data_IF_409958916060
#
_entry.id   IF_409958916060
#
_cell.length_a   1.000
_cell.length_b   1.000
_cell.length_c   1.000
_cell.angle_alpha   90.00
_cell.angle_beta   90.00
_cell.angle_gamma   90.00
#
_symmetry.space_group_name_H-M   'P 1'
#
loop_
_entity.id
_entity.type
_entity.pdbx_description
1 polymer ?
#
# COMPACT_ATOMS: atom_id res chain seq x y z
N UNK A 1 24.15 40.73 -13.96
CA UNK A 1 25.20 39.75 -14.32
C UNK A 1 25.08 38.20 -13.55
N UNK A 2 24.49 38.41 -12.52
CA UNK A 2 24.56 37.00 -11.79
C UNK A 2 22.86 35.99 -12.14
N UNK A 3 21.42 37.18 -12.81
CA UNK A 3 20.35 36.00 -13.41
C UNK A 3 20.66 35.43 -14.66
N UNK A 4 21.68 35.57 -15.75
CA UNK A 4 21.76 35.22 -16.55
C UNK A 4 22.98 33.91 -16.98
N UNK A 5 23.08 33.54 -15.63
CA UNK A 5 24.13 32.33 -15.34
C UNK A 5 23.50 31.10 -14.98
N UNK A 6 22.12 31.47 -13.67
CA UNK A 6 20.98 30.75 -13.55
C UNK A 6 20.40 30.57 -14.31
N UNK A 7 19.93 30.83 -15.68
CA UNK A 7 18.97 31.09 -16.62
C UNK A 7 19.70 29.66 -17.73
N UNK A 8 20.80 30.08 -18.02
CA UNK A 8 21.44 29.38 -18.92
C UNK A 8 22.45 27.75 -18.38
N UNK A 9 22.19 27.94 -16.69
CA UNK A 9 22.45 26.19 -16.22
C UNK A 9 20.77 25.41 -16.44
N UNK A 10 19.90 25.76 -15.88
CA UNK A 10 18.87 25.05 -16.00
C UNK A 10 18.15 25.27 -18.01
N UNK A 11 18.51 26.35 -18.24
CA UNK A 11 17.94 25.52 -19.80
C UNK A 11 19.42 24.22 -20.61
N UNK A 12 20.20 24.27 -19.73
CA UNK A 12 21.79 23.23 -20.68
C UNK A 12 20.95 21.78 -19.37
N UNK A 13 20.82 21.90 -18.20
CA UNK A 13 20.59 20.65 -17.44
C UNK A 13 19.12 20.04 -18.00
N UNK A 14 17.94 20.82 -18.18
CA UNK A 14 16.96 20.46 -18.71
C UNK A 14 16.83 19.45 -20.31
N UNK A 15 18.24 19.89 -21.21
CA UNK A 15 18.26 19.32 -22.11
C UNK A 15 19.13 18.06 -22.16
N UNK A 16 19.77 17.99 -20.64
CA UNK A 16 20.70 16.96 -20.77
C UNK A 16 19.62 15.89 -20.01
N UNK A 17 19.12 16.16 -18.92
CA UNK A 17 18.08 15.78 -18.14
C UNK A 17 17.19 14.64 -18.78
N UNK A 18 16.88 15.20 -20.28
CA UNK A 18 15.77 14.57 -21.02
C UNK A 18 16.73 13.23 -21.78
N UNK A 19 17.80 13.39 -21.84
CA UNK A 19 19.00 12.77 -22.70
C UNK A 19 19.27 11.17 -21.99
N UNK A 20 19.33 11.81 -20.52
CA UNK A 20 20.02 11.07 -19.18
C UNK A 20 19.09 11.37 -17.95
N UNK A 21 18.35 10.12 -17.29
CA UNK A 21 17.63 10.43 -16.16
C UNK A 21 18.61 10.07 -15.06
N UNK A 22 19.92 9.69 -14.99
CA UNK A 22 20.90 9.07 -13.91
C UNK A 22 21.76 10.75 -14.22
N UNK A 23 22.03 11.16 -14.69
CA UNK A 23 22.12 13.08 -14.55
C UNK A 23 21.51 13.65 -13.72
N UNK A 24 20.65 14.10 -13.62
CA UNK A 24 19.39 14.67 -12.69
C UNK A 24 19.88 13.77 -11.32
N UNK A 25 20.16 12.09 -11.27
CA UNK A 25 20.24 11.56 -9.90
C UNK A 25 21.96 11.98 -9.28
N UNK A 26 22.76 12.07 -10.43
CA UNK A 26 24.35 12.45 -10.19
C UNK A 26 23.78 14.23 -9.85
N UNK A 27 23.24 15.07 -10.21
CA UNK A 27 23.52 16.43 -9.87
C UNK A 27 22.59 16.38 -8.43
N UNK A 28 21.79 15.70 -8.07
CA UNK A 28 20.84 16.00 -6.64
C UNK A 28 22.06 15.37 -6.05
N UNK A 29 22.84 14.11 -6.00
CA UNK A 29 23.52 13.87 -5.19
C UNK A 29 24.50 14.58 -5.03
N UNK A 30 25.37 15.51 -5.75
CA UNK A 30 26.90 16.42 -5.66
C UNK A 30 26.13 17.64 -4.78
N UNK A 31 25.24 18.23 -5.39
CA UNK A 31 24.47 18.85 -4.22
C UNK A 31 23.48 18.87 -3.20
N UNK A 32 23.72 17.66 -2.53
CA UNK A 32 23.62 17.34 -1.44
C UNK A 32 21.87 17.30 -1.16
N UNK A 33 21.09 17.67 -2.04
CA UNK A 33 19.75 17.25 -1.94
C UNK A 33 19.14 16.26 -1.70
N UNK A 34 20.01 14.70 -1.86
CA UNK A 34 20.01 13.03 -1.63
C UNK A 34 20.89 12.66 -1.71
N UNK A 35 21.20 12.13 -0.85
CA UNK A 35 21.74 11.42 -0.10
C UNK A 35 21.74 10.02 -1.48
N UNK A 36 23.59 9.33 -1.69
CA UNK A 36 23.36 8.58 -2.79
C UNK A 36 22.53 7.38 -2.36
N UNK A 37 22.11 6.93 -1.56
CA UNK A 37 21.52 5.87 -1.15
C UNK A 37 19.93 6.39 -1.74
N UNK A 38 19.39 7.52 -1.29
CA UNK A 38 18.23 8.48 -1.67
C UNK A 38 18.05 8.07 -3.44
N UNK A 39 19.30 8.57 -4.01
CA UNK A 39 19.34 8.32 -5.36
C UNK A 39 19.07 7.16 -6.38
N UNK A 40 19.43 6.16 -5.59
CA UNK A 40 19.92 4.65 -5.42
C UNK A 40 18.24 3.84 -5.83
N UNK A 41 17.43 4.89 -4.23
CA UNK A 41 16.00 4.36 -4.33
C UNK A 41 15.36 5.02 -5.41
N UNK A 42 15.36 6.02 -5.72
CA UNK A 42 14.57 6.91 -6.72
C UNK A 42 14.79 6.44 -8.14
N UNK A 43 15.98 6.18 -8.51
CA UNK A 43 16.03 5.48 -9.70
C UNK A 43 15.73 3.91 -9.64
N UNK A 44 15.45 2.96 -8.83
CA UNK A 44 14.83 2.30 -8.81
C UNK A 44 13.47 1.87 -8.47
N UNK A 45 12.64 3.09 -7.89
CA UNK A 45 11.53 3.33 -7.92
C UNK A 45 10.91 4.04 -9.53
N UNK A 46 12.08 4.46 -10.02
CA UNK A 46 11.61 4.93 -11.58
C UNK A 46 11.68 3.30 -12.57
N UNK A 47 12.54 2.53 -12.47
CA UNK A 47 12.52 1.74 -13.34
C UNK A 47 11.86 0.50 -13.02
N UNK A 48 10.89 0.28 -11.86
CA UNK A 48 10.31 -0.52 -11.24
C UNK A 48 8.82 -0.04 -12.68
N UNK A 49 8.55 -1.99 -13.49
CA UNK A 49 7.42 -1.58 -14.53
C UNK A 49 6.04 -1.59 -14.16
N UNK A 50 5.55 -1.24 -15.14
CA UNK A 50 3.85 -1.26 -14.64
C UNK A 50 3.62 -2.72 -13.81
N UNK A 51 2.20 -2.31 -13.31
CA UNK A 51 2.06 -3.41 -12.04
C UNK A 51 1.06 -4.58 -13.32
N UNK A 52 1.12 -6.04 -12.99
CA UNK A 52 0.69 -7.33 -13.67
C UNK A 52 -0.86 -6.34 -14.33
N UNK A 53 -0.97 -7.66 -15.37
CA UNK A 53 -2.44 -7.23 -16.01
C UNK A 53 -2.82 -8.04 -14.92
N UNK A 54 -4.31 -7.62 -14.36
CA UNK A 54 -5.31 -8.41 -13.64
C UNK A 54 -6.87 -7.84 -14.14
N UNK A 55 -8.07 -8.60 -13.53
CA UNK A 55 -9.30 -7.87 -13.35
C UNK A 55 -9.01 -7.02 -12.36
N UNK A 56 -8.39 -6.46 -11.54
CA UNK A 56 -7.93 -5.28 -10.72
C UNK A 56 -7.12 -4.27 -11.90
N UNK A 57 -7.10 -3.96 -12.84
CA UNK A 57 -6.45 -3.06 -13.45
C UNK A 57 -6.70 -3.14 -14.72
N UNK A 58 -7.59 -1.52 -15.33
CA UNK A 58 -8.00 -1.84 -16.84
C UNK A 58 -8.55 0.07 -16.65
N UNK A 59 -9.30 0.58 -18.02
CA UNK A 59 -9.92 1.62 -17.74
C UNK A 59 -11.00 2.05 -16.56
N UNK A 60 -10.93 2.94 -15.94
CA UNK A 60 -11.32 3.18 -14.73
C UNK A 60 -12.93 4.13 -15.49
N UNK A 61 -13.90 3.67 -14.59
CA UNK A 61 -15.43 4.77 -14.86
C UNK A 61 -15.68 5.71 -13.46
N UNK A 62 -16.89 5.75 -13.45
CA UNK A 62 -17.03 7.00 -13.01
C UNK A 62 -18.09 6.52 -11.68
N UNK A 63 -18.58 5.17 -11.42
CA UNK A 63 -19.32 4.32 -10.51
C UNK A 63 -18.13 3.84 -9.45
N UNK A 64 -17.95 4.39 -8.38
CA UNK A 64 -17.23 3.52 -7.38
C UNK A 64 -18.23 2.56 -6.37
N UNK A 65 -17.94 1.27 -6.14
CA UNK A 65 -18.79 0.54 -5.13
C UNK A 65 -17.76 0.27 -3.88
N UNK A 66 -18.30 0.83 -2.58
CA UNK A 66 -17.90 0.38 -1.27
C UNK A 66 -18.45 -1.03 -0.76
N UNK A 67 -17.90 -1.40 0.05
CA UNK A 67 -18.43 -2.63 0.51
C UNK A 67 -17.07 -2.98 2.28
N UNK A 68 -17.73 -3.63 3.14
CA UNK A 68 -16.65 -3.85 3.89
C UNK A 68 -17.31 -5.21 4.44
N UNK A 69 -16.03 -5.79 5.28
CA UNK A 69 -16.18 -6.86 5.94
C UNK A 69 -16.93 -7.18 6.90
N UNK A 70 -17.54 -8.30 7.39
CA UNK A 70 -17.39 -8.48 8.96
C UNK A 70 -16.58 -8.35 9.69
N UNK A 71 -16.96 -7.92 11.17
CA UNK A 71 -15.59 -7.45 12.14
C UNK A 71 -14.70 -8.83 12.87
N UNK A 72 -13.63 -8.81 12.49
CA UNK A 72 -13.08 -9.74 13.16
C UNK A 72 -12.57 -9.28 14.28
N UNK A 73 -12.31 -10.13 15.79
CA UNK A 73 -11.67 -9.77 17.03
C UNK A 73 -10.32 -9.67 16.61
N UNK A 74 -9.95 -8.76 17.18
CA UNK A 74 -8.12 -8.39 17.03
C UNK A 74 -7.47 -9.14 17.96
N UNK A 75 -8.45 -9.60 18.96
CA UNK A 75 -7.38 -10.95 19.97
C UNK A 75 -7.73 -12.08 18.94
N UNK A 76 -8.14 -12.54 18.09
CA UNK A 76 -7.98 -13.63 16.97
C UNK A 76 -6.65 -13.37 16.35
N UNK A 77 -6.83 -12.08 15.87
CA UNK A 77 -5.52 -11.76 14.61
C UNK A 77 -4.26 -11.60 15.44
N UNK A 78 -3.98 -11.22 16.67
CA UNK A 78 -3.30 -11.41 17.78
C UNK A 78 -2.93 -12.82 18.18
N UNK A 79 -3.79 -13.37 18.35
CA UNK A 79 -3.17 -15.36 18.64
C UNK A 79 -2.58 -15.63 17.45
N UNK A 80 -3.32 -15.44 15.81
CA UNK A 80 -2.24 -15.67 14.81
C UNK A 80 -1.15 -15.51 14.78
N UNK A 81 -0.84 -14.02 14.96
CA UNK A 81 0.56 -13.39 15.27
C UNK A 81 1.59 -13.82 16.09
N UNK A 82 0.98 -14.36 17.08
CA UNK A 82 1.79 -15.08 18.34
C UNK A 82 2.02 -16.45 18.00
N UNK A 83 1.46 -17.10 17.19
CA UNK A 83 1.77 -18.47 16.87
C UNK A 83 2.47 -18.47 16.01
N UNK A 84 2.60 -17.44 15.07
CA UNK A 84 3.60 -17.65 13.81
C UNK A 84 4.94 -16.63 13.74
N UNK A 85 4.47 -15.98 15.00
CA UNK A 85 5.83 -14.73 14.50
C UNK A 85 5.63 -13.17 13.93
N UNK A 86 4.49 -13.12 13.51
CA UNK A 86 4.19 -12.44 12.43
C UNK A 86 3.30 -11.37 13.29
N UNK A 87 2.82 -9.88 12.94
CA UNK A 87 2.52 -8.84 13.57
C UNK A 87 1.22 -8.71 12.69
N UNK A 88 -0.21 -8.13 13.75
CA UNK A 88 -1.61 -7.65 12.72
C UNK A 88 -1.43 -7.68 11.62
N UNK A 89 -0.61 -6.72 11.09
CA UNK A 89 -0.83 -6.11 9.91
C UNK A 89 -0.02 -7.41 8.64
N UNK A 90 0.70 -7.70 9.06
CA UNK A 90 1.46 -8.98 8.17
C UNK A 90 -0.05 -9.90 8.10
N UNK A 91 -0.80 -10.66 9.15
CA UNK A 91 -1.78 -11.19 9.11
C UNK A 91 -3.03 -11.04 8.07
N UNK A 92 -3.34 -9.82 8.48
CA UNK A 92 -4.24 -9.22 7.75
C UNK A 92 -4.15 -8.93 6.06
N UNK A 93 -3.31 -8.18 5.72
CA UNK A 93 -2.54 -8.02 4.35
C UNK A 93 -2.38 -9.51 3.90
N UNK A 94 -1.96 -10.80 4.90
CA UNK A 94 -1.95 -12.30 4.32
C UNK A 94 -3.33 -12.71 3.48
N UNK A 95 -4.09 -11.98 4.70
CA UNK A 95 -5.84 -12.39 4.41
C UNK A 95 -6.08 -12.21 3.22
N UNK A 96 -5.94 -10.99 3.37
CA UNK A 96 -6.27 -9.66 2.05
C UNK A 96 -5.72 -10.75 0.29
N UNK A 97 -4.62 -10.64 0.59
CA UNK A 97 -3.51 -11.30 -0.42
C UNK A 97 -4.36 -12.75 -0.90
N UNK A 98 -4.85 -13.34 -0.03
CA UNK A 98 -5.75 -14.44 -0.54
C UNK A 98 -6.87 -14.52 -0.91
N UNK A 99 -7.25 -13.44 -0.54
CA UNK A 99 -9.24 -13.57 -0.88
C UNK A 99 -8.88 -12.78 -2.29
N UNK A 100 -8.26 -11.59 -2.80
CA UNK A 100 -7.61 -10.93 -3.88
C UNK A 100 -7.23 -12.66 -5.21
N UNK A 101 -6.26 -13.33 -4.39
CA UNK A 101 -5.69 -14.45 -5.14
C UNK A 101 -6.55 -15.65 -5.65
N UNK A 102 -7.60 -15.58 -4.73
CA UNK A 102 -8.97 -16.93 -5.08
C UNK A 102 -9.91 -16.01 -5.51
N UNK A 103 -10.27 -14.57 -5.95
CA UNK A 103 -10.87 -13.95 -6.45
C UNK A 103 -10.27 -13.48 -7.83
N UNK A 104 -8.98 -13.53 -8.18
CA UNK A 104 -8.67 -13.36 -9.56
C UNK A 104 -8.63 -14.96 -10.40
N UNK A 105 -8.27 -15.83 -9.17
CA UNK A 105 -8.64 -17.16 -10.19
C UNK A 105 -10.17 -17.30 -10.55
N UNK A 106 -11.38 -17.21 -9.66
CA UNK A 106 -12.80 -16.88 -9.75
C UNK A 106 -13.00 -16.15 -11.33
N UNK A 107 -12.13 -15.23 -11.43
CA UNK A 107 -12.25 -14.29 -12.80
C UNK A 107 -11.18 -14.80 -14.01
N UNK A 108 -10.72 -15.78 -13.82
CA UNK A 108 -9.66 -16.17 -14.95
C UNK A 108 -8.47 -15.90 -14.80
N UNK A 109 -8.11 -14.87 -13.48
CA UNK A 109 -6.73 -14.33 -14.12
C UNK A 109 -5.41 -15.31 -13.86
N UNK A 110 -4.34 -15.10 -14.40
CA UNK A 110 -3.38 -16.04 -14.45
C UNK A 110 -2.54 -15.74 -13.41
N UNK A 111 -2.47 -16.62 -12.38
CA UNK A 111 -1.27 -16.41 -11.12
C UNK A 111 0.17 -16.99 -11.67
N UNK A 112 0.24 -17.25 -12.75
CA UNK A 112 1.71 -17.57 -13.12
C UNK A 112 2.45 -15.73 -13.56
N UNK A 113 1.85 -15.09 -13.94
CA UNK A 113 2.04 -13.74 -13.98
C UNK A 113 2.83 -12.95 -12.66
N UNK A 114 2.72 -13.51 -11.74
CA UNK A 114 3.35 -13.27 -10.28
C UNK A 114 2.36 -12.72 -9.37
N UNK A 115 3.20 -11.80 -8.70
CA UNK A 115 2.28 -10.77 -7.67
C UNK A 115 1.44 -9.49 -7.52
N UNK A 116 0.80 -9.07 -6.86
CA UNK A 116 -0.25 -7.92 -7.38
C UNK A 116 0.47 -6.44 -6.66
N UNK A 117 0.42 -5.75 -6.86
CA UNK A 117 1.31 -4.27 -6.29
C UNK A 117 0.63 -3.60 -5.79
N UNK A 118 1.03 -3.49 -4.37
CA UNK A 118 0.14 -2.46 -3.66
C UNK A 118 0.67 -0.95 -3.30
N UNK A 119 0.35 -0.37 -3.18
CA UNK A 119 0.95 1.31 -2.85
C UNK A 119 0.44 1.20 -1.22
N UNK A 120 1.43 1.35 -0.16
CA UNK A 120 1.23 1.63 1.18
C UNK A 120 1.85 3.16 2.04
N UNK A 121 1.19 3.53 2.37
CA UNK A 121 1.50 4.69 3.24
C UNK A 121 2.37 4.33 4.39
N UNK A 122 3.31 4.41 4.79
CA UNK A 122 4.00 4.25 5.97
C UNK A 122 4.95 5.61 6.71
N UNK A 123 4.21 5.59 7.94
CA UNK A 123 4.02 6.73 9.01
C UNK A 123 5.55 7.11 9.04
N UNK A 124 5.99 8.45 9.06
CA UNK A 124 7.52 8.75 9.20
C UNK A 124 7.48 9.59 10.08
N UNK A 125 5.99 9.91 10.89
CA UNK A 125 6.35 10.50 12.12
C UNK A 125 7.38 10.31 13.42
N UNK A 126 7.54 10.63 13.76
CA UNK A 126 8.43 9.93 15.52
C UNK A 126 6.99 10.15 16.56
N UNK A 127 6.64 8.58 17.12
CA UNK A 127 5.94 8.18 17.93
C UNK A 127 5.61 9.27 19.35
N UNK A 128 6.99 10.07 19.20
CA UNK A 128 7.53 10.88 20.42
C UNK A 128 6.70 12.06 20.33
N UNK A 129 6.70 12.60 19.07
CA UNK A 129 6.48 13.92 18.40
C UNK A 129 5.11 14.54 19.10
N UNK A 130 5.35 15.85 19.16
CA UNK A 130 4.25 16.54 19.62
C UNK A 130 2.75 16.08 18.38
N UNK A 131 1.67 16.10 18.73
CA UNK A 131 0.58 16.59 17.42
C UNK A 131 0.27 17.31 17.29
N UNK A 132 1.24 17.49 15.93
CA UNK A 132 1.30 18.55 14.57
C UNK A 132 0.23 18.38 13.88
N UNK A 133 0.02 19.80 13.31
CA UNK A 133 -0.78 19.65 12.17
C UNK A 133 0.41 18.82 10.65
N UNK A 134 -0.06 18.36 9.78
CA UNK A 134 0.69 18.09 8.44
C UNK A 134 0.82 16.52 7.90
N UNK A 135 1.43 16.03 7.26
CA UNK A 135 1.32 14.53 6.46
C UNK A 135 2.94 14.41 6.37
N UNK A 136 2.97 13.81 7.16
CA UNK A 136 4.56 13.23 7.24
C UNK A 136 4.53 11.35 7.03
N UNK A 137 3.72 11.06 6.04
CA UNK A 137 4.18 9.70 5.23
C UNK A 137 5.26 9.33 4.14
N UNK A 138 6.06 8.03 4.13
CA UNK A 138 6.11 7.68 2.65
C UNK A 138 5.17 6.85 1.80
N UNK A 139 5.35 6.73 0.70
CA UNK A 139 4.26 5.74 -0.05
C UNK A 139 5.23 4.62 -0.87
N UNK A 140 5.43 3.40 0.08
CA UNK A 140 5.88 2.49 -0.56
C UNK A 140 5.19 1.36 -1.37
N UNK A 141 6.19 0.34 -2.07
CA UNK A 141 5.34 -0.59 -3.02
C UNK A 141 5.56 -1.73 -2.13
N UNK A 142 4.29 -2.99 -1.74
CA UNK A 142 4.31 -3.93 -1.42
C UNK A 142 3.97 -4.92 -2.46
N UNK A 143 4.47 -5.77 -3.03
CA UNK A 143 4.16 -7.30 -3.43
C UNK A 143 3.32 -8.05 -2.74
N UNK A 144 1.91 -8.21 -3.01
CA UNK A 144 1.06 -8.77 -2.23
C UNK A 144 1.49 -10.18 -2.80
N UNK A 145 1.38 -11.37 -2.40
CA UNK A 145 2.00 -12.57 -2.73
C UNK A 145 0.69 -13.40 -3.48
N UNK A 146 -0.14 -13.13 -3.88
CA UNK A 146 -1.18 -13.61 -4.46
C UNK A 146 -0.52 -15.15 -5.13
N UNK A 147 0.47 -15.19 -5.77
CA UNK A 147 0.53 -16.46 -6.64
C UNK A 147 1.10 -17.62 -5.32
N UNK A 148 1.07 -17.62 -4.15
CA UNK A 148 0.87 -18.51 -3.22
C UNK A 148 -0.14 -19.39 -2.81
N UNK A 149 -0.42 -20.21 -3.05
CA UNK A 149 -1.58 -20.63 -2.35
C UNK A 149 -1.61 -21.00 -1.10
N UNK A 150 -0.77 -22.18 -0.28
CA UNK A 150 -0.66 -21.81 1.18
C UNK A 150 -1.21 -20.94 1.82
N UNK A 151 -1.28 -20.59 2.97
CA UNK A 151 -2.03 -19.49 3.23
C UNK A 151 -0.83 -19.12 4.19
N UNK A 152 0.09 -19.79 5.10
CA UNK A 152 1.31 -20.08 6.14
C UNK A 152 2.10 -19.63 5.21
N UNK A 153 2.48 -20.38 3.97
CA UNK A 153 3.49 -19.77 2.99
C UNK A 153 2.98 -18.19 2.89
N UNK A 154 1.98 -17.65 2.31
CA UNK A 154 1.83 -16.52 1.97
C UNK A 154 2.09 -15.67 3.16
N UNK A 155 1.59 -16.07 4.42
CA UNK A 155 1.93 -15.44 5.58
C UNK A 155 3.31 -15.01 6.03
N UNK A 156 4.07 -16.23 6.08
CA UNK A 156 5.20 -15.83 6.32
C UNK A 156 5.88 -14.76 5.07
N UNK A 157 5.58 -14.83 3.76
CA UNK A 157 6.24 -14.38 2.51
C UNK A 157 5.60 -12.74 3.01
N UNK A 158 4.21 -12.50 3.21
CA UNK A 158 4.15 -11.30 3.81
C UNK A 158 4.76 -10.39 4.71
N UNK A 159 4.99 -11.42 5.84
CA UNK A 159 5.63 -10.86 7.01
C UNK A 159 7.70 -10.40 6.45
N UNK A 160 8.07 -11.70 5.44
CA UNK A 160 9.51 -11.33 4.79
C UNK A 160 9.52 -10.04 4.22
N UNK A 161 8.27 -9.57 3.84
CA UNK A 161 8.10 -8.38 2.88
C UNK A 161 8.34 -7.18 3.61
N UNK A 162 6.96 -7.48 4.19
CA UNK A 162 6.90 -6.12 5.54
C UNK A 162 8.40 -5.84 6.69
N UNK A 163 9.09 -6.84 6.77
CA UNK A 163 9.94 -6.94 7.62
C UNK A 163 11.29 -6.13 6.39
N UNK A 164 11.25 -6.76 5.80
CA UNK A 164 12.54 -5.37 4.41
C UNK A 164 11.90 -4.20 4.44
N UNK A 165 10.67 -3.87 4.14
CA UNK A 165 10.23 -2.51 3.66
C UNK A 165 10.71 -1.52 5.11
N UNK A 166 10.23 -2.54 6.44
CA UNK A 166 10.30 -1.53 7.35
C UNK A 166 11.77 -1.52 8.07
N UNK A 167 12.71 -1.93 7.40
CA UNK A 167 14.01 -1.54 7.39
C UNK A 167 15.01 -1.14 6.17
N UNK A 168 14.09 -0.47 5.24
CA UNK A 168 14.43 0.18 3.83
C UNK A 168 14.12 1.79 3.63
N UNK A 169 15.44 2.82 3.42
CA UNK A 169 15.35 3.83 3.79
C UNK A 169 13.89 4.33 2.56
N UNK A 170 13.22 3.72 1.91
CA UNK A 170 12.28 3.56 0.58
C UNK A 170 11.36 4.85 1.56
N UNK A 171 11.05 4.47 2.60
CA UNK A 171 9.45 5.56 2.98
C UNK A 171 9.92 6.97 3.27
N UNK A 172 11.15 7.28 4.00
CA UNK A 172 11.63 8.56 3.72
C UNK A 172 12.24 9.44 2.35
N UNK A 173 13.02 8.61 1.78
CA UNK A 173 12.90 8.54 0.42
C UNK A 173 12.16 9.09 -0.63
N UNK A 174 10.94 8.07 -0.59
CA UNK A 174 9.50 8.50 -1.16
C UNK A 174 8.43 9.87 -0.51
N UNK A 175 9.10 10.25 0.67
CA UNK A 175 8.36 11.01 1.34
C UNK A 175 8.82 12.47 0.64
N UNK A 176 10.68 12.77 0.53
CA UNK A 176 11.41 13.74 0.02
C UNK A 176 10.97 13.55 -1.20
N UNK A 177 10.61 12.87 -2.20
CA UNK A 177 9.92 12.57 -3.61
C UNK A 177 8.78 13.01 -3.69
N UNK A 178 7.84 12.71 -3.35
CA UNK A 178 6.37 13.40 -2.77
C UNK A 178 6.56 15.31 -2.66
N UNK A 179 7.12 15.48 -1.56
CA UNK A 179 7.28 16.85 -1.49
C UNK A 179 7.88 17.52 -2.75
N UNK A 180 8.96 17.22 -3.26
CA UNK A 180 9.76 17.92 -4.27
C UNK A 180 8.19 17.68 -5.74
N UNK A 181 7.37 16.42 -5.98
CA UNK A 181 6.55 16.79 -6.98
C UNK A 181 5.73 17.13 -6.57
N UNK A 182 5.10 17.64 -5.18
CA UNK A 182 4.02 18.59 -4.42
C UNK A 182 3.98 19.88 -5.15
N UNK A 183 5.79 20.27 -5.19
CA UNK A 183 6.10 21.57 -5.62
C UNK A 183 6.59 21.90 -7.18
N UNK A 184 5.96 21.03 -7.51
CA UNK A 184 6.00 21.13 -9.20
C UNK A 184 5.47 21.56 -9.35
N UNK A 185 4.96 22.34 -11.07
CA UNK A 185 3.81 22.54 -11.96
C UNK A 185 2.70 21.77 -12.07
N UNK A 186 1.50 21.87 -12.14
CA UNK A 186 0.47 20.72 -12.35
C UNK A 186 0.54 19.77 -13.17
N UNK A 187 0.70 20.26 -14.43
CA UNK A 187 1.55 19.24 -15.55
C UNK A 187 2.13 18.10 -15.20
N UNK A 188 3.59 18.61 -14.46
CA UNK A 188 4.63 17.54 -14.35
C UNK A 188 4.33 16.92 -13.20
N UNK A 189 3.46 17.32 -12.18
CA UNK A 189 3.05 16.84 -10.69
C UNK A 189 1.86 15.73 -11.39
N UNK A 190 1.23 15.73 -12.27
CA UNK A 190 -0.41 14.90 -12.59
C UNK A 190 0.70 13.54 -13.86
N UNK A 191 2.15 14.39 -14.26
CA UNK A 191 2.27 13.28 -14.97
C UNK A 191 3.08 12.24 -14.20
N UNK A 192 3.68 12.83 -13.64
CA UNK A 192 4.77 12.13 -11.86
C UNK A 192 3.98 11.39 -11.54
N UNK A 193 2.30 11.61 -10.88
CA UNK A 193 1.82 10.72 -10.25
C UNK A 193 0.75 9.67 -11.18
N UNK A 194 0.75 10.01 -12.29
CA UNK A 194 0.62 8.53 -13.44
C UNK A 194 1.66 7.55 -13.34
N UNK A 195 2.50 7.77 -13.39
CA UNK A 195 3.75 7.24 -13.91
C UNK A 195 4.16 6.14 -12.73
N UNK A 196 3.64 6.88 -11.19
CA UNK A 196 4.14 6.63 -10.40
C UNK A 196 2.94 5.17 -9.78
N UNK A 197 1.42 5.79 -10.26
CA UNK A 197 0.04 5.45 -10.16
C UNK A 197 0.45 4.18 -10.75
N UNK A 198 1.03 4.04 -12.23
CA UNK A 198 0.74 2.80 -12.94
C UNK A 198 1.77 2.05 -12.46
N UNK A 199 2.18 1.26 -11.42
CA UNK A 199 2.96 0.58 -10.95
C UNK A 199 2.53 -0.21 -9.83
N UNK A 200 1.10 0.27 -9.55
CA UNK A 200 0.27 -0.84 -8.52
C UNK A 200 -0.81 -0.86 -8.86
N UNK A 201 -1.62 -1.79 -8.74
CA UNK A 201 -3.12 -1.73 -8.40
C UNK A 201 -3.99 -1.42 -7.93
N UNK A 202 -3.73 -1.63 -6.27
CA UNK A 202 -4.09 -1.17 -5.31
C UNK A 202 -3.63 0.13 -4.40
N UNK A 203 -4.44 0.63 -3.88
CA UNK A 203 -3.77 1.20 -2.58
C UNK A 203 -4.59 0.49 -1.30
N UNK A 204 -3.08 -0.16 -0.68
CA UNK A 204 -3.77 -0.65 1.40
C UNK A 204 -3.12 0.07 2.34
N UNK A 205 -3.79 0.12 3.05
CA UNK A 205 -3.68 0.67 4.89
C UNK A 205 -4.17 0.28 5.26
N UNK A 206 -3.53 0.48 7.17
CA UNK A 206 -3.97 -0.55 7.95
C UNK A 206 -4.01 1.17 9.08
N UNK A 207 -4.93 1.26 9.31
CA UNK A 207 -5.31 2.46 10.51
C UNK A 207 -5.72 1.89 11.62
N UNK A 208 -4.29 1.64 12.89
CA UNK A 208 -4.98 1.57 14.55
C UNK A 208 -6.33 2.82 14.89
N UNK A 209 -7.66 2.31 14.93
CA UNK A 209 -8.48 3.34 15.16
C UNK A 209 -8.82 3.46 17.26
N UNK A 210 -9.89 4.17 17.33
CA UNK A 210 -9.61 3.97 18.67
C UNK A 210 -10.42 2.42 19.24
N UNK A 211 -9.69 1.95 20.48
CA UNK A 211 -9.36 1.20 21.12
C UNK A 211 -11.33 1.10 22.22
N UNK A 212 -11.76 2.44 22.73
CA UNK A 212 -13.06 2.41 23.14
C UNK A 212 -13.94 2.87 22.66
N UNK A 213 -15.03 2.29 22.46
CA UNK A 213 -16.67 2.53 21.82
C UNK A 213 -16.71 4.58 22.07
N UNK A 214 -17.03 5.08 20.83
CA UNK A 214 -16.96 6.20 21.05
C UNK A 214 -18.42 6.69 20.90
N UNK A 215 -18.89 7.49 21.15
CA UNK A 215 -20.27 8.50 21.39
C UNK A 215 -20.54 9.58 20.11
N UNK A 216 -21.97 9.29 19.17
CA UNK A 216 -22.26 10.81 18.96
C UNK A 216 -23.36 10.94 19.02
N UNK A 217 -23.58 12.62 20.01
CA UNK A 217 -24.90 12.77 20.38
C UNK A 217 -25.18 12.11 21.68
N UNK A 218 -24.55 11.17 22.37
CA UNK A 218 -25.13 10.08 23.42
C UNK A 218 -25.43 8.52 23.20
N UNK A 219 -25.05 8.77 21.51
CA UNK A 219 -25.73 7.03 20.69
C UNK A 219 -23.92 6.19 20.54
N UNK A 220 -23.69 5.52 21.21
CA UNK A 220 -22.64 4.09 20.65
C UNK A 220 -22.36 4.66 19.02
N UNK A 221 -21.20 4.72 18.44
CA UNK A 221 -20.69 4.62 17.33
C UNK A 221 -20.41 3.00 16.79
N UNK A 222 -20.95 2.20 16.23
CA UNK A 222 -21.31 0.87 15.74
C UNK A 222 -20.11 0.16 15.57
N UNK A 223 -20.00 1.49 14.11
CA UNK A 223 -18.78 1.07 13.28
C UNK A 223 -18.15 1.61 12.85
N UNK A 224 -16.76 2.36 12.68
CA UNK A 224 -16.05 3.18 11.67
C UNK A 224 -15.38 2.61 11.03
N UNK A 225 -15.53 3.32 9.78
CA UNK A 225 -15.38 3.29 8.04
C UNK A 225 -14.15 4.04 7.58
N UNK A 226 -13.45 3.66 7.04
CA UNK A 226 -12.94 5.30 6.26
C UNK A 226 -12.22 4.23 4.31
N UNK A 227 -11.81 5.77 2.96
CA UNK A 227 -12.19 4.90 2.07
C UNK A 227 -10.78 5.61 1.48
N UNK A 228 -9.64 5.04 1.17
CA UNK A 228 -8.62 5.80 1.02
C UNK A 228 -8.21 5.98 -0.61
N UNK A 229 -7.78 7.37 -0.40
CA UNK A 229 -7.82 7.87 -1.71
C UNK A 229 -6.86 6.81 -2.73
N UNK A 230 -7.42 7.12 -4.04
CA UNK A 230 -6.95 6.54 -5.39
C UNK A 230 -6.27 7.73 -5.94
N UNK A 231 -5.43 7.35 -6.66
CA UNK A 231 -4.62 8.19 -7.32
C UNK A 231 -4.53 7.56 -8.82
N UNK A 232 -4.09 8.60 -9.75
CA UNK A 232 -3.70 7.70 -11.09
C UNK A 232 -4.83 6.65 -11.66
N UNK A 233 -4.43 5.46 -12.20
CA UNK A 233 -5.31 4.62 -12.97
C UNK A 233 -5.05 4.06 -11.52
N UNK A 234 -5.04 3.99 -10.43
CA UNK A 234 -5.39 2.59 -9.82
C UNK A 234 -6.70 2.89 -8.94
N UNK A 235 -7.31 1.72 -9.15
CA UNK A 235 -8.82 1.56 -9.32
C UNK A 235 -9.12 0.88 -7.75
N UNK A 236 -8.68 0.36 -6.98
CA UNK A 236 -8.69 -0.50 -6.35
C UNK A 236 -8.03 0.38 -4.69
N UNK A 237 -8.85 -0.01 -3.68
CA UNK A 237 -8.25 1.01 -2.22
C UNK A 237 -9.14 0.15 -1.20
N UNK A 238 -7.97 -0.41 -0.67
CA UNK A 238 -8.10 -1.36 0.43
C UNK A 238 -8.25 -0.71 1.53
N UNK A 239 -8.93 -0.45 2.74
CA UNK A 239 -8.74 0.52 3.82
C UNK A 239 -8.97 -0.78 5.07
N UNK A 240 -8.15 -0.95 6.26
CA UNK A 240 -8.13 -1.98 6.93
C UNK A 240 -8.28 -0.54 8.46
N UNK A 241 -9.18 -1.11 8.99
CA UNK A 241 -9.49 -0.29 10.49
C UNK A 241 -10.16 -1.35 11.49
N UNK A 242 -9.13 -0.57 12.78
CA UNK A 242 -9.42 -1.42 14.00
C UNK A 242 -10.38 -0.45 15.00
N UNK A 243 -11.14 -0.40 15.68
CA UNK A 243 -12.94 0.33 15.93
C UNK A 243 -12.96 -0.83 17.07
N UNK A 244 -12.97 -0.42 18.53
CA UNK A 244 -13.17 -0.62 19.53
C UNK A 244 -13.22 -2.62 19.79
N UNK A 245 -12.04 -2.54 19.38
CA UNK A 245 -11.34 -4.53 19.56
C UNK A 245 -11.67 -5.13 18.18
N UNK A 246 -12.37 -4.37 16.76
CA UNK A 246 -13.17 -5.44 16.02
C UNK A 246 -11.98 -4.33 14.97
N UNK A 247 -11.66 -5.48 14.40
CA UNK A 247 -10.69 -5.15 12.98
C UNK A 247 -11.78 -5.12 12.13
N UNK A 248 -12.11 -4.11 10.97
CA UNK A 248 -12.98 -4.76 9.46
C UNK A 248 -12.08 -4.22 8.29
N UNK A 249 -11.78 -4.68 7.36
CA UNK A 249 -11.64 -4.75 5.76
C UNK A 249 -12.72 -3.80 5.20
N UNK A 250 -12.26 -2.63 4.59
CA UNK A 250 -12.93 -2.00 3.91
C UNK A 250 -12.64 -2.28 2.20
N UNK A 251 -13.16 -2.04 1.08
CA UNK A 251 -12.78 -1.92 -0.03
C UNK A 251 -13.50 -1.09 -0.47
N UNK A 252 -12.48 0.04 -1.14
CA UNK A 252 -13.44 0.77 -2.61
C UNK A 252 -12.92 0.40 -3.79
N UNK A 253 -13.70 0.31 -4.51
CA UNK A 253 -12.96 -0.52 -6.24
C UNK A 253 -14.10 0.16 -7.17
N UNK A 254 -13.56 0.73 -8.47
CA UNK A 254 -14.22 0.71 -9.45
C UNK A 254 -15.14 -0.05 -10.35
N UNK A 255 -16.15 0.23 -10.21
CA UNK A 255 -17.79 -0.57 -10.56
C UNK A 255 -17.29 -1.20 -12.43
N UNK A 256 -16.51 -0.93 -13.06
CA UNK A 256 -15.73 -1.39 -14.09
C UNK A 256 -15.02 -2.93 -14.01
N UNK A 257 -14.23 -2.50 -13.31
CA UNK A 257 -12.83 -3.78 -12.68
C UNK A 257 -13.77 -4.96 -12.29
N UNK A 258 -14.80 -4.47 -10.90
CA UNK A 258 -15.07 -5.34 -9.98
C UNK A 258 -16.76 -5.20 -9.92
N UNK A 259 -17.50 -6.37 -10.78
CA UNK A 259 -19.17 -5.98 -10.75
C UNK A 259 -20.13 -6.93 -9.13
N UNK A 260 -19.00 -7.27 -8.64
CA UNK A 260 -19.56 -8.23 -7.45
C UNK A 260 -18.31 -8.11 -6.20
N UNK A 261 -18.05 -6.78 -5.40
CA UNK A 261 -16.79 -6.67 -4.26
C UNK A 261 -17.50 -7.18 -3.29
N UNK A 262 -18.34 -8.03 -2.64
CA UNK A 262 -19.08 -8.64 -1.52
C UNK A 262 -18.01 -9.57 -1.74
N UNK A 263 -18.08 -10.32 -2.71
CA UNK A 263 -17.43 -11.28 -3.16
C UNK A 263 -16.09 -11.73 -2.19
N UNK A 264 -15.17 -10.51 -2.25
CA UNK A 264 -13.97 -10.21 -1.79
C UNK A 264 -14.08 -10.15 -0.01
N UNK A 265 -15.04 -10.10 0.01
CA UNK A 265 -15.51 -9.47 1.51
C UNK A 265 -15.42 -11.47 2.26
N UNK A 266 -15.95 -11.93 1.08
CA UNK A 266 -16.57 -13.15 2.25
C UNK A 266 -15.36 -14.27 1.60
N UNK A 267 -14.27 -13.93 1.06
CA UNK A 267 -13.10 -14.52 0.39
C UNK A 267 -12.19 -13.71 1.46
N UNK A 268 -12.17 -12.72 1.87
CA UNK A 268 -10.97 -12.03 3.20
C UNK A 268 -11.53 -12.84 4.51
N UNK A 269 -12.61 -13.02 4.76
CA UNK A 269 -13.40 -14.21 5.97
C UNK A 269 -12.51 -15.12 5.87
N UNK A 270 -13.16 -15.86 4.72
CA UNK A 270 -12.57 -17.31 4.42
C UNK A 270 -11.22 -17.38 4.69
N UNK A 271 -10.27 -16.77 4.51
CA UNK A 271 -8.88 -17.16 4.28
C UNK A 271 -8.81 -16.51 5.43
N UNK A 272 -8.93 -15.48 6.28
CA UNK A 272 -8.97 -15.10 7.62
C UNK A 272 -9.63 -16.57 9.02
N UNK A 273 -10.55 -17.12 8.64
CA UNK A 273 -10.76 -18.38 9.19
C UNK A 273 -9.93 -19.21 8.68
N UNK A 274 -9.41 -19.52 7.59
CA UNK A 274 -8.57 -20.89 7.44
C UNK A 274 -6.68 -20.34 8.25
N UNK A 275 -6.16 -19.39 8.50
CA UNK A 275 -5.58 -19.20 9.41
C UNK A 275 -5.66 -19.71 10.65
N UNK A 276 -6.63 -19.02 10.84
CA UNK A 276 -7.52 -19.15 12.10
C UNK A 276 -7.06 -21.20 12.70
N UNK A 277 -7.93 -21.58 11.95
CA UNK A 277 -8.25 -23.13 11.89
C UNK A 277 -6.40 -23.53 11.78
N UNK A 278 -5.97 -23.39 10.92
CA UNK A 278 -4.74 -23.86 10.85
C UNK A 278 -3.28 -23.38 11.95
N UNK A 279 -3.20 -22.52 12.46
CA UNK A 279 -2.77 -21.84 13.66
C UNK A 279 -3.31 -22.52 15.07
N UNK A 280 -4.68 -22.83 14.97
CA UNK A 280 -5.20 -23.30 16.42
C UNK A 280 -4.30 -25.14 16.52
N UNK A 281 -3.95 -25.75 14.86
CA UNK A 281 -3.86 -27.00 14.99
C UNK A 281 -2.61 -26.88 15.05
N UNK A 282 -1.39 -25.83 14.77
CA UNK A 282 -0.36 -25.92 15.36
C UNK A 282 -0.16 -25.41 16.69
N UNK A 283 -0.78 -25.03 17.36
CA UNK A 283 -0.37 -24.86 18.46
C UNK A 283 -1.04 -26.07 19.36
N UNK A 284 -1.81 -26.96 19.23
CA UNK A 284 -2.15 -28.24 19.76
C UNK A 284 -1.14 -29.51 19.12
N UNK A 285 -0.50 -29.23 18.71
CA UNK A 285 0.55 -30.39 18.32
C UNK A 285 1.72 -30.67 19.49
N UNK A 286 1.92 -32.07 19.49
CA UNK A 286 2.63 -32.38 20.88
C UNK A 286 4.12 -31.70 19.64
N UNK A 287 4.98 -31.17 20.70
CA UNK A 287 6.34 -31.08 20.23
C UNK A 287 7.44 -31.99 20.38
#
# INVERSE_FOLDING_TARGET
KRAAGLAGFVVRESAQTLRDPQHLVNTAVSTGVITAAGAAVLARLLVIPKDRSSSFRGPLGTSKRVVWSEGVDIAQVKAIGASTGSTINDVLVAAVSGALSIYMQERGDSLASGDLRAMVPVNLRDPDAALGLGNEFGLVYLSLPVSIADPLQRLYEVKRRMDVLKRSPEAVITYQVLNLLGSLPGELASQAVELFAAKASAVLTNVPGPRQTLYFVGKPIRNLMFWVPQSGDIGMGISIISYANVVTLGLMIDGLLVDDPERIMVLFQHEFDTLTALTHQLSTMPA
#
